data_IF_736393094600
#
_entry.id   IF_736393094600
#
_cell.length_a   1.000
_cell.length_b   1.000
_cell.length_c   1.000
_cell.angle_alpha   90.00
_cell.angle_beta   90.00
_cell.angle_gamma   90.00
#
_symmetry.space_group_name_H-M   'P 1'
#
loop_
_entity.id
_entity.type
_entity.pdbx_description
1 polymer ?
#
# COMPACT_ATOMS: atom_id res chain seq x y z
N UNK A 1 -31.25 17.63 -17.07
CA UNK A 1 -29.94 16.68 -16.94
C UNK A 1 -29.24 17.06 -15.67
N UNK A 2 -29.80 15.91 -14.47
CA UNK A 2 -29.38 16.15 -13.33
C UNK A 2 -27.73 16.20 -12.87
N UNK A 3 -27.04 17.42 -12.74
CA UNK A 3 -26.23 17.52 -12.60
C UNK A 3 -25.63 16.90 -10.69
N UNK A 4 -25.37 15.93 -11.09
CA UNK A 4 -24.71 15.05 -9.65
C UNK A 4 -23.05 15.09 -9.74
N UNK A 5 -23.37 15.77 -8.54
CA UNK A 5 -22.06 16.64 -8.22
C UNK A 5 -20.99 15.37 -7.80
N UNK A 6 -19.91 15.28 -8.39
CA UNK A 6 -18.91 13.68 -8.12
C UNK A 6 -18.22 13.66 -6.34
N UNK A 7 -18.40 15.13 -6.32
CA UNK A 7 -17.90 15.04 -4.76
C UNK A 7 -19.18 14.58 -3.35
N UNK A 8 -20.39 14.82 -4.01
CA UNK A 8 -21.23 13.95 -3.05
C UNK A 8 -21.81 12.81 -3.67
N UNK A 9 -21.10 12.46 -4.68
CA UNK A 9 -20.98 10.65 -4.93
C UNK A 9 -19.89 10.07 -4.64
N UNK A 10 -18.60 10.63 -4.02
CA UNK A 10 -17.59 10.41 -2.99
C UNK A 10 -18.16 9.97 -1.54
N UNK A 11 -18.74 11.26 -1.25
CA UNK A 11 -19.25 11.22 0.27
C UNK A 11 -20.54 9.97 0.59
N UNK A 12 -21.27 10.01 -0.64
CA UNK A 12 -22.31 8.94 0.18
C UNK A 12 -21.83 7.54 -0.34
N UNK A 13 -20.57 7.36 -1.39
CA UNK A 13 -19.77 5.92 -2.18
C UNK A 13 -19.19 5.93 -0.13
N UNK A 14 -18.66 6.92 0.39
CA UNK A 14 -17.96 6.79 1.95
C UNK A 14 -18.65 6.39 2.68
N UNK A 15 -19.93 7.13 2.62
CA UNK A 15 -21.02 6.84 3.85
C UNK A 15 -21.53 5.75 3.75
N UNK A 16 -22.07 5.19 2.56
CA UNK A 16 -22.62 3.89 2.89
C UNK A 16 -21.73 2.54 3.03
N UNK A 17 -20.59 2.90 3.17
CA UNK A 17 -19.57 1.74 3.25
C UNK A 17 -19.28 1.84 5.48
N UNK A 18 -19.78 2.86 5.93
CA UNK A 18 -19.58 3.00 7.12
C UNK A 18 -21.26 2.33 7.67
N UNK A 19 -21.95 2.06 6.88
CA UNK A 19 -23.51 1.52 7.47
C UNK A 19 -23.76 -0.28 7.83
N UNK A 20 -22.64 -0.67 7.09
CA UNK A 20 -22.73 -2.19 7.50
C UNK A 20 -22.38 -2.37 8.83
N UNK A 21 -23.13 -2.52 9.62
CA UNK A 21 -22.80 -3.39 10.71
C UNK A 21 -21.89 -4.34 10.79
N UNK A 22 -20.85 -4.38 11.36
CA UNK A 22 -20.37 -5.29 11.89
C UNK A 22 -20.63 -6.55 12.71
N UNK A 23 -20.70 -7.39 12.33
CA UNK A 23 -21.81 -8.09 13.58
C UNK A 23 -20.33 -9.17 13.74
N UNK A 24 -19.77 -9.00 14.69
CA UNK A 24 -18.82 -9.31 15.13
C UNK A 24 -18.92 -11.06 15.36
N UNK A 25 -18.59 -11.81 14.44
CA UNK A 25 -18.79 -13.47 14.66
C UNK A 25 -17.06 -13.63 15.55
N UNK A 26 -17.72 -14.29 16.16
CA UNK A 26 -16.47 -14.46 17.55
C UNK A 26 -15.07 -15.93 16.38
N UNK A 27 -14.40 -15.35 15.92
CA UNK A 27 -13.21 -16.10 14.85
C UNK A 27 -12.47 -16.95 15.94
N UNK A 28 -12.87 -17.87 15.18
CA UNK A 28 -12.01 -19.53 15.65
C UNK A 28 -11.22 -19.99 14.61
N UNK A 29 -10.29 -20.30 15.06
CA UNK A 29 -9.20 -21.07 14.54
C UNK A 29 -9.52 -22.45 13.75
N UNK A 30 -9.55 -22.43 12.75
CA UNK A 30 -10.28 -23.35 11.58
C UNK A 30 -8.93 -24.51 11.52
N UNK A 31 -8.42 -23.73 10.99
CA UNK A 31 -7.06 -24.79 11.02
C UNK A 31 -5.58 -24.12 10.71
N UNK A 32 -4.86 -24.70 11.08
CA UNK A 32 -3.10 -24.36 11.82
C UNK A 32 -2.32 -25.18 10.93
N UNK A 33 -1.42 -24.27 10.15
CA UNK A 33 0.01 -24.77 8.94
C UNK A 33 0.96 -24.09 9.59
N UNK A 34 1.71 -24.86 8.76
CA UNK A 34 3.68 -24.41 9.52
C UNK A 34 4.13 -24.58 8.17
N UNK A 35 4.74 -23.62 8.08
CA UNK A 35 5.66 -23.23 6.74
C UNK A 35 7.45 -23.22 6.93
N UNK A 36 8.45 -23.71 6.83
CA UNK A 36 9.66 -23.38 6.73
C UNK A 36 10.21 -24.07 7.87
N UNK A 37 9.86 -24.68 7.99
CA UNK A 37 10.33 -26.21 9.25
C UNK A 37 10.53 -27.34 8.33
N UNK A 38 12.20 -27.49 8.93
CA UNK A 38 12.84 -28.65 7.88
C UNK A 38 13.03 -29.66 8.45
N UNK A 39 13.36 -29.79 9.83
CA UNK A 39 14.04 -30.53 11.12
C UNK A 39 12.44 -30.63 11.79
N UNK A 40 12.08 -29.42 12.72
CA UNK A 40 11.14 -29.48 13.52
C UNK A 40 9.84 -30.13 13.17
N UNK A 41 9.16 -31.05 13.21
CA UNK A 41 7.71 -31.54 13.32
C UNK A 41 6.77 -30.40 13.66
N UNK A 42 6.04 -30.25 12.23
CA UNK A 42 4.59 -29.46 12.46
C UNK A 42 4.28 -29.33 14.13
N UNK A 43 3.29 -30.48 14.56
CA UNK A 43 3.10 -30.55 15.40
C UNK A 43 3.89 -29.95 16.72
N UNK A 44 5.11 -29.98 16.72
CA UNK A 44 5.76 -29.42 18.03
C UNK A 44 6.20 -28.32 17.95
N UNK A 45 6.04 -27.63 16.51
CA UNK A 45 6.05 -25.94 16.40
C UNK A 45 4.20 -25.18 16.93
N UNK A 46 3.71 -26.12 16.38
CA UNK A 46 1.93 -26.14 17.15
C UNK A 46 1.89 -25.82 18.37
N UNK A 47 2.49 -26.96 19.37
CA UNK A 47 2.48 -27.08 20.60
C UNK A 47 3.46 -25.94 20.85
N UNK A 48 4.61 -25.56 20.67
CA UNK A 48 5.09 -24.74 21.13
C UNK A 48 4.68 -23.15 21.23
N UNK A 49 3.62 -22.87 20.09
CA UNK A 49 3.06 -21.51 19.69
C UNK A 49 2.05 -21.23 20.78
N UNK A 50 1.19 -22.57 22.06
CA UNK A 50 0.38 -22.52 22.02
C UNK A 50 -1.09 -22.28 21.58
N UNK A 51 -1.42 -21.90 20.34
CA UNK A 51 -2.23 -22.45 19.54
C UNK A 51 -2.87 -23.56 19.26
N UNK A 52 -4.21 -23.69 19.12
CA UNK A 52 -5.20 -25.04 19.17
C UNK A 52 -6.36 -24.92 18.05
N UNK A 53 -6.81 -25.84 17.26
CA UNK A 53 -7.64 -26.15 16.29
C UNK A 53 -9.05 -25.80 16.89
N UNK A 54 -10.31 -24.22 17.09
CA UNK A 54 -10.89 -24.18 18.10
C UNK A 54 -10.86 -23.04 18.97
N UNK A 55 -9.68 -23.12 19.07
CA UNK A 55 -9.44 -21.31 19.73
C UNK A 55 -9.07 -20.26 19.21
N UNK A 56 -9.22 -18.81 20.00
CA UNK A 56 -9.26 -17.59 19.32
C UNK A 56 -8.22 -17.28 18.83
N UNK A 57 -9.03 -16.97 17.41
CA UNK A 57 -7.85 -15.94 16.67
C UNK A 57 -7.83 -14.54 16.71
N UNK A 58 -8.11 -14.04 17.92
CA UNK A 58 -7.40 -12.28 17.98
C UNK A 58 -5.89 -12.39 18.40
N UNK A 59 -5.17 -10.81 17.77
CA UNK A 59 -4.39 -10.55 17.77
C UNK A 59 -3.80 -11.17 18.98
N UNK A 60 -4.28 -10.52 20.24
CA UNK A 60 -3.34 -10.81 21.29
C UNK A 60 -2.54 -12.31 21.25
N UNK A 61 -3.31 -13.44 21.40
CA UNK A 61 -3.57 -14.86 21.15
C UNK A 61 -2.26 -15.19 20.32
N UNK A 62 -2.44 -14.23 18.70
CA UNK A 62 -1.13 -14.47 18.07
C UNK A 62 -0.16 -14.17 18.12
N UNK A 63 0.20 -12.82 18.50
CA UNK A 63 1.05 -12.65 19.23
C UNK A 63 1.87 -13.25 20.63
N UNK A 64 1.04 -13.58 21.26
CA UNK A 64 1.72 -14.45 22.35
C UNK A 64 2.37 -15.70 22.12
N UNK A 65 1.46 -16.45 20.95
CA UNK A 65 2.25 -17.63 20.09
C UNK A 65 3.49 -17.14 19.63
N UNK A 66 3.57 -15.63 18.96
CA UNK A 66 4.83 -15.56 18.28
C UNK A 66 6.38 -15.22 19.26
N UNK A 67 5.38 -14.82 20.68
CA UNK A 67 6.47 -14.47 21.55
C UNK A 67 7.57 -15.83 22.55
N UNK A 68 6.56 -17.13 22.30
CA UNK A 68 6.65 -18.55 22.71
C UNK A 68 7.28 -19.08 21.72
N UNK A 69 7.04 -18.75 20.67
CA UNK A 69 8.00 -19.24 19.42
C UNK A 69 9.27 -18.77 19.49
N UNK A 70 9.68 -17.60 20.20
CA UNK A 70 10.58 -16.95 20.10
C UNK A 70 11.51 -17.20 21.27
N UNK A 71 10.83 -17.92 22.53
CA UNK A 71 11.28 -18.08 23.93
C UNK A 71 11.99 -19.45 23.31
N UNK A 72 11.11 -20.25 22.59
CA UNK A 72 12.03 -21.64 22.07
C UNK A 72 13.12 -21.56 21.77
N UNK A 73 14.24 -20.24 21.25
CA UNK A 73 15.13 -19.92 20.54
C UNK A 73 15.54 -20.92 19.26
N UNK A 74 14.45 -21.60 18.71
CA UNK A 74 14.61 -22.58 17.63
C UNK A 74 14.64 -22.14 16.02
N UNK A 75 13.92 -20.88 16.25
CA UNK A 75 13.66 -20.15 15.16
C UNK A 75 14.50 -19.01 14.99
N UNK A 76 15.02 -18.67 13.59
CA UNK A 76 15.56 -17.04 13.68
C UNK A 76 14.48 -15.93 12.73
N UNK A 77 13.05 -16.43 12.27
CA UNK A 77 12.43 -15.65 12.16
C UNK A 77 10.92 -16.32 12.24
N UNK A 78 10.15 -15.47 12.47
CA UNK A 78 8.89 -15.78 12.67
C UNK A 78 7.73 -15.21 12.85
N UNK A 79 6.76 -15.50 11.76
CA UNK A 79 6.04 -14.70 11.37
C UNK A 79 4.77 -15.88 11.47
N UNK A 80 3.39 -15.37 12.63
CA UNK A 80 2.11 -15.79 12.38
C UNK A 80 1.33 -14.99 11.71
N UNK A 81 0.93 -15.31 10.61
CA UNK A 81 -0.24 -14.50 9.83
C UNK A 81 -2.03 -15.30 9.98
N UNK A 82 -2.68 -14.59 9.94
CA UNK A 82 -4.27 -14.88 10.11
C UNK A 82 -4.88 -14.68 8.28
N UNK A 83 -5.29 -15.57 8.57
CA UNK A 83 -5.96 -16.28 6.44
C UNK A 83 -7.49 -16.27 7.39
N UNK A 84 -8.26 -15.91 6.12
CA UNK A 84 -9.19 -16.54 5.61
C UNK A 84 -9.15 -17.75 4.81
N UNK A 85 -10.21 -19.30 5.92
CA UNK A 85 -9.82 -20.43 5.83
C UNK A 85 -11.10 -20.69 4.34
N UNK A 86 -11.89 -19.92 4.74
CA UNK A 86 -12.97 -19.83 3.46
C UNK A 86 -13.44 -18.23 2.72
N UNK A 87 -13.47 -18.05 2.14
CA UNK A 87 -13.95 -17.10 0.54
C UNK A 87 -15.53 -16.76 1.47
N UNK A 88 -16.11 -18.35 1.53
CA UNK A 88 -18.11 -18.27 2.21
C UNK A 88 -17.85 -18.01 3.36
N UNK A 89 -16.75 -17.80 4.32
CA UNK A 89 -17.00 -18.01 5.99
C UNK A 89 -16.18 -17.49 6.61
N UNK A 90 -16.07 -16.21 6.72
CA UNK A 90 -14.93 -15.50 7.30
C UNK A 90 -14.84 -15.68 8.71
N UNK A 91 -15.63 -16.29 9.35
CA UNK A 91 -15.38 -16.77 10.59
C UNK A 91 -14.39 -17.79 11.22
N UNK A 92 -14.11 -18.41 9.73
CA UNK A 92 -13.07 -19.93 9.85
C UNK A 92 -11.75 -19.47 9.29
N UNK A 93 -10.64 -19.08 10.45
CA UNK A 93 -9.31 -18.62 10.08
C UNK A 93 -8.86 -19.76 10.23
N UNK A 94 -7.89 -19.60 9.18
CA UNK A 94 -6.39 -20.25 9.25
C UNK A 94 -5.25 -19.47 9.43
N UNK A 95 -4.55 -20.15 10.71
CA UNK A 95 -3.27 -20.00 11.01
C UNK A 95 -2.32 -20.35 10.33
N UNK A 96 -1.75 -19.70 9.80
CA UNK A 96 -0.40 -19.55 9.19
C UNK A 96 0.88 -18.97 9.97
N UNK A 97 1.82 -20.59 10.38
CA UNK A 97 2.62 -20.32 10.96
C UNK A 97 4.40 -20.24 10.20
N UNK A 98 4.66 -19.19 9.66
CA UNK A 98 5.69 -19.17 9.12
C UNK A 98 7.15 -19.30 9.56
N UNK A 99 7.80 -20.22 9.92
CA UNK A 99 9.34 -20.36 10.79
C UNK A 99 10.74 -20.61 9.92
N UNK A 100 11.49 -19.23 10.01
CA UNK A 100 12.75 -20.00 9.38
C UNK A 100 13.59 -20.53 10.53
N UNK A 101 14.08 -22.08 10.06
CA UNK A 101 14.90 -22.58 11.68
C UNK A 101 16.36 -22.46 11.67
N UNK A 102 16.91 -22.11 12.76
CA UNK A 102 18.08 -21.60 12.96
C UNK A 102 19.13 -22.35 12.35
N UNK A 103 19.78 -21.81 11.46
CA UNK A 103 20.67 -23.10 10.55
C UNK A 103 21.96 -23.06 11.51
N UNK A 104 22.35 -24.60 12.21
CA UNK A 104 23.35 -24.62 12.84
C UNK A 104 23.36 -24.78 13.75
N UNK A 105 22.28 -24.72 14.63
CA UNK A 105 21.98 -24.22 15.86
C UNK A 105 21.89 -26.37 16.00
N UNK A 106 23.75 -26.82 16.02
CA UNK A 106 23.48 -27.78 17.60
C UNK A 106 23.59 -27.15 18.64
N UNK A 107 23.05 -28.05 19.91
CA UNK A 107 22.94 -27.42 21.36
C UNK A 107 24.13 -26.87 21.58
N UNK A 108 25.32 -26.76 21.23
CA UNK A 108 26.42 -26.46 21.53
C UNK A 108 26.80 -24.95 21.22
N UNK A 109 25.83 -24.00 20.15
CA UNK A 109 26.25 -23.04 19.55
C UNK A 109 25.09 -22.15 19.41
N UNK A 110 25.15 -21.34 20.54
CA UNK A 110 23.62 -20.45 20.50
C UNK A 110 23.90 -18.90 20.30
N UNK A 111 24.60 -18.71 20.14
CA UNK A 111 25.52 -17.42 19.27
C UNK A 111 26.28 -16.96 18.17
N UNK A 112 25.08 -17.66 16.54
CA UNK A 112 25.64 -17.17 15.61
C UNK A 112 26.17 -15.18 15.16
N UNK A 113 27.45 -15.68 14.83
CA UNK A 113 27.89 -13.86 14.55
C UNK A 113 27.01 -13.62 13.92
N UNK A 114 27.30 -12.46 13.89
CA UNK A 114 26.30 -10.96 13.74
C UNK A 114 26.24 -10.91 12.02
N UNK A 115 27.00 -11.34 11.06
CA UNK A 115 26.96 -11.70 9.52
C UNK A 115 25.72 -12.97 9.40
N UNK A 116 25.89 -14.08 10.00
CA UNK A 116 25.11 -14.97 9.92
C UNK A 116 23.61 -14.39 10.38
N UNK A 117 23.61 -14.12 11.84
CA UNK A 117 22.44 -13.38 11.61
C UNK A 117 21.58 -12.47 11.01
N UNK A 118 22.11 -11.77 10.12
CA UNK A 118 22.36 -10.51 9.29
C UNK A 118 21.19 -11.39 7.95
N UNK A 119 22.24 -12.34 7.37
CA UNK A 119 21.58 -13.26 6.09
C UNK A 119 20.76 -14.05 6.75
N UNK A 120 20.41 -14.73 7.90
CA UNK A 120 19.47 -15.54 8.23
C UNK A 120 18.38 -14.41 8.19
N UNK A 121 18.16 -13.19 8.34
CA UNK A 121 17.03 -12.60 9.02
C UNK A 121 16.73 -11.93 7.67
N UNK A 122 17.42 -11.72 6.77
CA UNK A 122 17.35 -10.91 4.98
C UNK A 122 16.23 -11.63 4.48
N UNK A 123 15.29 -11.13 4.04
CA UNK A 123 14.45 -11.31 3.03
C UNK A 123 14.33 -10.04 1.98
N UNK A 124 14.91 -10.75 0.76
CA UNK A 124 14.72 -9.72 -0.46
C UNK A 124 13.80 -10.28 -1.12
N UNK A 125 13.13 -8.99 -1.77
CA UNK A 125 11.67 -9.09 -2.26
C UNK A 125 12.45 -8.41 -3.73
N UNK A 126 12.40 -8.70 -4.93
CA UNK A 126 12.37 -8.59 -6.26
C UNK A 126 11.05 -7.10 -6.25
N UNK A 127 11.57 -6.13 -7.14
CA UNK A 127 10.48 -5.43 -7.48
C UNK A 127 11.02 -5.17 -8.76
N UNK A 128 9.22 -5.07 -9.65
CA UNK A 128 9.33 -5.27 -10.88
C UNK A 128 8.01 -4.62 -11.39
N UNK A 129 8.31 -3.49 -12.18
CA UNK A 129 6.60 -2.91 -12.30
C UNK A 129 6.83 -2.15 -13.79
N UNK A 130 6.26 -2.20 -14.42
CA UNK A 130 6.07 -1.70 -15.80
C UNK A 130 5.24 -0.70 -16.05
N UNK A 131 5.18 0.94 -16.48
CA UNK A 131 4.11 1.96 -16.46
C UNK A 131 4.51 2.36 -17.24
N UNK A 132 3.52 2.86 -18.80
CA UNK A 132 3.55 3.55 -19.50
C UNK A 132 3.69 4.63 -18.92
N UNK A 133 4.47 5.64 -19.80
CA UNK A 133 5.09 6.58 -19.16
C UNK A 133 6.13 6.93 -18.12
N UNK A 134 6.38 6.09 -17.32
CA UNK A 134 7.48 6.02 -16.72
C UNK A 134 8.88 4.94 -16.97
N UNK A 135 8.23 4.01 -17.99
CA UNK A 135 8.80 3.18 -18.48
C UNK A 135 9.19 1.91 -17.46
N UNK A 136 10.11 0.73 -17.92
CA UNK A 136 10.18 -0.49 -16.87
C UNK A 136 11.39 -0.17 -15.54
N UNK A 137 10.65 -0.27 -14.48
CA UNK A 137 11.14 0.23 -13.18
C UNK A 137 11.43 -1.69 -12.55
N UNK A 138 12.96 -2.06 -12.34
CA UNK A 138 13.08 -3.14 -11.88
C UNK A 138 13.76 -2.83 -10.56
N UNK A 139 14.13 -3.59 -9.69
CA UNK A 139 15.00 -3.55 -8.37
C UNK A 139 15.02 -4.69 -7.59
N UNK A 140 15.28 -4.65 -6.18
CA UNK A 140 15.06 -4.89 -5.17
C UNK A 140 14.71 -3.97 -3.76
N UNK A 141 14.14 -4.86 -2.73
CA UNK A 141 13.92 -4.48 -1.58
C UNK A 141 14.02 -5.69 -0.41
N UNK A 142 15.48 -4.89 0.23
CA UNK A 142 15.75 -5.93 1.03
C UNK A 142 15.51 -5.12 2.73
N UNK A 143 15.06 -6.63 3.31
CA UNK A 143 14.08 -6.26 4.79
C UNK A 143 15.06 -6.89 5.91
N UNK A 144 15.16 -6.52 6.64
CA UNK A 144 15.86 -7.38 8.07
C UNK A 144 15.07 -7.16 8.95
N UNK A 145 14.43 -7.91 9.87
CA UNK A 145 14.02 -8.25 11.12
C UNK A 145 14.80 -7.71 12.30
N UNK A 146 14.36 -7.59 13.05
CA UNK A 146 14.67 -7.09 14.56
C UNK A 146 15.80 -6.42 14.87
N UNK A 147 16.48 -5.48 13.96
CA UNK A 147 17.43 -4.90 13.93
C UNK A 147 18.07 -4.31 14.96
N UNK A 148 16.91 -4.09 15.80
CA UNK A 148 17.44 -2.52 17.11
C UNK A 148 15.99 -3.18 17.86
N UNK A 149 16.19 -4.55 18.68
CA UNK A 149 15.34 -5.09 19.33
C UNK A 149 13.96 -6.10 18.59
N UNK A 150 13.58 -6.42 19.20
CA UNK A 150 12.23 -7.11 18.99
C UNK A 150 11.03 -6.21 18.14
N UNK A 151 10.26 -6.86 17.09
CA UNK A 151 9.35 -5.80 16.40
C UNK A 151 9.86 -4.68 15.77
N UNK A 152 11.01 -4.22 15.44
CA UNK A 152 11.79 -3.83 14.43
C UNK A 152 11.92 -4.16 13.00
N UNK A 153 11.90 -3.40 12.23
CA UNK A 153 12.46 -3.63 11.00
C UNK A 153 13.11 -2.69 10.22
N UNK A 154 14.09 -3.36 9.39
CA UNK A 154 15.06 -2.25 8.65
C UNK A 154 15.11 -2.47 6.97
N UNK A 155 14.38 -1.75 6.35
CA UNK A 155 14.18 -1.94 5.03
C UNK A 155 15.20 -0.80 4.07
N UNK A 156 15.86 -1.54 2.39
CA UNK A 156 16.27 -0.88 1.79
C UNK A 156 16.32 -1.28 0.33
N UNK A 157 15.33 -0.20 -0.24
CA UNK A 157 14.43 -0.75 -0.87
C UNK A 157 15.81 0.04 -2.38
N UNK A 158 16.01 -0.54 -3.61
CA UNK A 158 16.87 -0.11 -4.96
C UNK A 158 15.93 -0.63 -6.13
N UNK A 159 15.94 0.67 -6.54
CA UNK A 159 15.53 0.20 -8.34
C UNK A 159 16.19 1.37 -9.06
N UNK A 160 15.75 0.85 -10.17
CA UNK A 160 16.61 1.36 -11.33
C UNK A 160 15.69 1.19 -12.38
N UNK A 161 15.80 1.79 -13.49
CA UNK A 161 14.99 1.98 -15.16
C UNK A 161 13.78 2.72 -14.79
N UNK A 162 13.02 3.33 -14.86
CA UNK A 162 11.76 4.43 -14.93
C UNK A 162 12.17 5.08 -13.73
N UNK A 163 12.13 3.99 -12.75
CA UNK A 163 12.47 5.32 -11.04
C UNK A 163 14.02 4.78 -10.57
N UNK A 164 14.40 5.58 -10.49
CA UNK A 164 15.78 4.95 -10.04
C UNK A 164 15.92 5.44 -8.08
N UNK A 165 16.04 4.84 -7.17
CA UNK A 165 15.71 5.25 -6.00
C UNK A 165 16.68 3.99 -5.38
N UNK A 166 17.65 4.96 -4.28
CA UNK A 166 18.10 4.04 -2.92
C UNK A 166 17.49 4.95 -1.49
N UNK A 167 16.93 3.75 -0.90
CA UNK A 167 16.20 4.43 0.51
C UNK A 167 16.54 3.34 1.75
N UNK A 168 16.26 3.72 2.48
CA UNK A 168 16.02 3.20 4.10
C UNK A 168 14.75 3.76 4.91
N UNK A 169 14.69 2.37 4.97
CA UNK A 169 13.14 2.62 6.09
C UNK A 169 13.37 1.85 7.16
N UNK A 170 13.16 2.59 8.33
CA UNK A 170 13.30 1.66 9.86
C UNK A 170 11.64 1.93 10.23
N UNK A 171 11.28 0.71 10.56
CA UNK A 171 9.96 0.99 11.54
C UNK A 171 10.11 -0.01 12.67
N UNK A 172 9.19 0.42 13.65
CA UNK A 172 9.48 -0.38 14.82
C UNK A 172 8.08 -0.34 15.87
N UNK A 173 6.93 -1.51 16.31
CA UNK A 173 6.18 -1.32 17.14
C UNK A 173 6.72 -1.52 18.50
N UNK A 174 5.73 -0.65 19.47
CA UNK A 174 5.76 -0.22 20.34
C UNK A 174 4.53 -1.05 21.40
N UNK A 175 4.79 -1.71 22.41
CA UNK A 175 3.62 -2.92 22.75
C UNK A 175 3.09 -1.48 23.97
N UNK A 176 3.77 -0.32 24.69
CA UNK A 176 3.25 0.20 25.25
C UNK A 176 3.63 2.21 25.14
N UNK A 177 3.11 2.70 25.67
CA UNK A 177 2.82 4.07 25.11
C UNK A 177 2.23 4.64 24.19
N UNK A 178 2.05 6.10 23.69
CA UNK A 178 0.89 6.87 23.25
C UNK A 178 1.62 6.53 21.59
N UNK A 179 2.65 5.99 20.87
CA UNK A 179 2.42 5.82 20.08
C UNK A 179 3.10 4.18 19.70
N UNK A 180 1.99 3.70 19.09
CA UNK A 180 2.21 2.09 18.33
C UNK A 180 3.00 1.30 17.15
N UNK A 181 3.47 2.50 16.51
CA UNK A 181 4.38 2.21 15.34
C UNK A 181 4.96 3.63 14.70
N UNK A 182 6.29 3.35 14.82
CA UNK A 182 7.11 4.28 14.21
C UNK A 182 7.68 3.81 12.65
N UNK A 183 7.32 5.10 11.80
CA UNK A 183 7.99 4.45 10.80
C UNK A 183 8.93 5.65 10.19
N UNK A 184 10.40 5.87 10.30
CA UNK A 184 11.34 6.82 9.81
C UNK A 184 12.00 6.35 8.61
N UNK A 185 12.16 7.50 7.65
CA UNK A 185 12.80 6.59 6.29
C UNK A 185 13.53 7.98 5.31
N UNK A 186 14.42 7.54 4.79
CA UNK A 186 15.49 8.55 3.98
C UNK A 186 15.43 7.83 2.60
N UNK A 187 15.25 8.83 1.41
CA UNK A 187 15.32 8.14 -0.14
C UNK A 187 16.33 9.30 -1.16
N UNK A 188 16.77 8.86 -1.75
CA UNK A 188 16.78 9.60 -3.37
C UNK A 188 16.70 8.85 -3.88
N UNK A 189 15.97 9.89 -5.02
CA UNK A 189 15.16 9.11 -5.86
C UNK A 189 15.56 10.17 -7.25
N UNK A 190 15.08 9.81 -8.05
CA UNK A 190 15.05 10.02 -9.77
C UNK A 190 14.32 9.63 -10.61
N UNK A 191 13.72 10.29 -11.44
CA UNK A 191 12.44 9.94 -12.66
C UNK A 191 12.14 11.30 -13.22
N UNK A 192 11.91 10.49 -14.42
CA UNK A 192 11.27 11.96 -15.05
C UNK A 192 9.68 11.60 -15.26
N UNK A 193 9.30 13.15 -14.87
CA UNK A 193 8.05 13.46 -14.98
C UNK A 193 6.99 13.12 -16.21
N UNK A 194 5.96 12.50 -16.58
CA UNK A 194 5.40 12.00 -17.51
C UNK A 194 4.63 13.06 -17.83
N UNK A 195 4.11 13.65 -17.38
CA UNK A 195 3.59 15.17 -17.70
C UNK A 195 4.31 16.01 -18.27
N UNK A 196 4.93 16.72 -16.98
CA UNK A 196 5.90 17.52 -18.08
C UNK A 196 7.37 17.42 -18.56
N UNK A 197 7.65 16.00 -18.67
CA UNK A 197 8.87 15.62 -19.83
C UNK A 197 10.04 16.28 -18.88
N UNK A 198 9.84 16.33 -17.24
CA UNK A 198 11.05 16.85 -16.56
C UNK A 198 11.63 16.17 -16.05
N UNK A 199 13.06 16.07 -15.70
CA UNK A 199 13.43 14.87 -14.49
C UNK A 199 13.24 15.33 -13.15
N UNK A 200 12.70 14.94 -12.39
CA UNK A 200 12.25 14.97 -10.86
C UNK A 200 13.31 14.39 -10.16
N UNK A 201 14.17 14.89 -9.57
CA UNK A 201 15.23 14.56 -8.65
C UNK A 201 14.49 14.77 -7.24
N UNK A 202 14.91 14.32 -6.20
CA UNK A 202 14.06 14.16 -4.73
C UNK A 202 15.22 13.33 -3.47
N UNK A 203 15.68 14.27 -2.54
CA UNK A 203 15.91 13.64 -1.24
C UNK A 203 15.10 14.11 -0.23
N UNK A 204 14.68 13.11 0.42
CA UNK A 204 13.58 13.30 1.63
C UNK A 204 13.90 12.83 2.51
N UNK A 205 13.72 13.00 3.98
CA UNK A 205 13.30 12.44 4.74
C UNK A 205 11.55 12.80 5.54
N UNK A 206 11.43 11.32 5.83
CA UNK A 206 9.58 11.40 6.43
C UNK A 206 10.04 10.60 7.90
N UNK A 207 9.17 11.04 8.95
CA UNK A 207 8.96 10.53 9.75
C UNK A 207 6.94 10.24 10.53
N UNK A 208 7.12 8.72 10.54
CA UNK A 208 5.25 9.08 10.56
C UNK A 208 5.23 8.00 11.71
N UNK A 209 4.03 8.41 13.33
CA UNK A 209 3.94 8.02 14.06
C UNK A 209 2.82 7.88 14.40
N UNK A 210 1.94 6.77 14.68
CA UNK A 210 0.43 5.91 14.95
C UNK A 210 0.51 5.27 15.76
N UNK A 211 -0.74 5.67 16.44
CA UNK A 211 -1.37 4.75 17.63
C UNK A 211 -3.09 3.82 17.10
N UNK A 212 -2.32 2.94 17.01
CA UNK A 212 -3.72 1.70 17.37
C UNK A 212 -4.56 2.12 18.35
N UNK A 213 -5.38 2.74 17.76
CA UNK A 213 -6.51 2.86 18.80
C UNK A 213 -7.78 1.75 18.86
N UNK A 214 -7.76 0.94 18.03
CA UNK A 214 -8.79 -0.54 17.93
C UNK A 214 -8.09 -1.33 17.02
N UNK A 215 -7.99 -2.44 16.42
CA UNK A 215 -7.76 -3.41 15.64
C UNK A 215 -7.66 -3.02 13.89
N UNK A 216 -8.80 -2.34 14.16
CA UNK A 216 -9.09 -1.94 12.76
C UNK A 216 -9.18 -0.16 12.36
N UNK A 217 -8.63 0.34 13.44
CA UNK A 217 -8.20 2.09 13.43
C UNK A 217 -7.12 2.09 14.10
N UNK A 218 -6.11 3.06 13.08
CA UNK A 218 -4.91 3.78 13.45
C UNK A 218 -5.27 5.34 13.11
N UNK A 219 -4.88 6.16 14.05
CA UNK A 219 -4.72 7.53 13.57
C UNK A 219 -2.92 7.80 13.74
N UNK A 220 -2.49 9.36 13.29
CA UNK A 220 -1.08 8.87 13.65
C UNK A 220 -0.59 10.32 12.80
N UNK A 221 0.19 10.93 13.18
CA UNK A 221 1.21 11.92 12.48
C UNK A 221 2.27 11.82 11.29
N UNK A 222 2.49 12.99 10.61
CA UNK A 222 3.24 12.42 9.49
C UNK A 222 4.22 14.34 9.17
N UNK A 223 5.59 13.74 9.16
CA UNK A 223 6.24 14.91 9.32
C UNK A 223 7.49 14.45 8.16
N UNK A 224 7.48 15.57 6.85
CA UNK A 224 8.82 15.30 5.75
C UNK A 224 9.35 16.36 5.52
N UNK A 225 10.51 16.22 4.90
CA UNK A 225 11.53 17.35 4.40
C UNK A 225 11.88 16.49 3.65
N UNK A 226 12.00 17.68 2.11
CA UNK A 226 12.61 17.21 0.65
C UNK A 226 13.34 17.95 0.27
N UNK A 227 14.48 17.89 -0.49
CA UNK A 227 15.07 18.82 -1.29
C UNK A 227 14.34 18.30 -2.68
N UNK A 228 14.02 18.67 -3.39
CA UNK A 228 13.42 18.47 -5.11
C UNK A 228 14.04 19.34 -5.95
N UNK A 229 15.12 18.99 -6.95
CA UNK A 229 15.27 19.83 -8.35
C UNK A 229 14.40 18.78 -9.54
N UNK A 230 13.78 20.27 -10.16
CA UNK A 230 12.80 19.70 -11.40
C UNK A 230 13.27 20.50 -12.44
N UNK A 231 13.70 19.59 -13.22
CA UNK A 231 13.92 20.47 -14.45
C UNK A 231 15.49 21.26 -14.13
N UNK A 232 15.87 22.22 -15.19
CA UNK A 232 17.14 23.03 -15.14
C UNK A 232 16.76 24.20 -13.86
N UNK A 233 14.94 24.50 -13.97
CA UNK A 233 14.98 26.22 -13.87
C UNK A 233 14.06 25.58 -12.05
N UNK A 234 13.57 24.45 -11.44
CA UNK A 234 13.21 24.51 -9.80
C UNK A 234 14.46 23.73 -9.32
N UNK A 235 14.40 24.63 -7.98
CA UNK A 235 14.71 24.04 -6.86
C UNK A 235 14.67 24.23 -5.69
N UNK A 236 13.93 23.71 -4.55
CA UNK A 236 13.32 24.05 -3.62
C UNK A 236 13.54 23.18 -2.60
N UNK A 237 13.30 23.73 -1.15
CA UNK A 237 12.92 22.78 0.16
C UNK A 237 11.19 22.45 0.24
N UNK A 238 10.85 21.32 0.26
CA UNK A 238 9.08 21.14 0.22
C UNK A 238 9.47 20.76 2.08
N UNK A 239 8.75 20.68 2.61
CA UNK A 239 8.38 20.35 4.16
C UNK A 239 6.21 20.45 4.11
N UNK A 240 6.26 19.17 5.07
CA UNK A 240 5.07 18.73 5.24
C UNK A 240 4.79 18.17 6.86
N UNK A 241 3.68 18.79 7.16
CA UNK A 241 3.41 18.38 8.41
C UNK A 241 1.57 17.85 8.17
N UNK A 242 1.36 16.50 9.13
CA UNK A 242 0.08 16.77 8.84
C UNK A 242 -0.22 15.27 10.07
N UNK A 243 -1.25 15.26 9.77
CA UNK A 243 -2.45 13.76 10.35
C UNK A 243 -2.68 12.98 9.54
N UNK A 244 -3.23 11.80 10.01
CA UNK A 244 -4.29 10.63 9.11
C UNK A 244 -5.14 9.50 10.31
N UNK A 245 -5.85 9.44 9.48
CA UNK A 245 -6.59 7.90 10.17
C UNK A 245 -6.55 6.85 9.05
N UNK A 246 -6.87 5.52 9.16
CA UNK A 246 -6.75 4.66 8.64
C UNK A 246 -7.60 3.73 9.46
N UNK A 247 -8.73 2.91 8.53
CA UNK A 247 -9.55 1.93 9.21
C UNK A 247 -9.41 1.12 7.65
N UNK A 248 -8.70 -0.12 8.65
CA UNK A 248 -8.53 -1.51 7.93
C UNK A 248 -9.36 -2.90 8.96
N UNK A 249 -10.11 -3.56 7.56
CA UNK A 249 -10.79 -4.47 8.69
C UNK A 249 -10.47 -5.52 7.66
N UNK A 250 -9.52 -5.33 6.50
CA UNK A 250 -8.99 -6.41 5.43
C UNK A 250 -7.92 -7.71 6.59
N UNK A 251 -8.60 -8.77 6.39
CA UNK A 251 -8.11 -10.16 7.35
C UNK A 251 -6.73 -10.20 6.35
N UNK A 252 -6.95 -10.67 5.06
CA UNK A 252 -6.18 -10.36 4.14
C UNK A 252 -5.84 -9.74 2.77
N UNK A 253 -4.91 -9.19 2.87
CA UNK A 253 -4.78 -8.09 2.43
C UNK A 253 -4.58 -8.05 0.94
N UNK A 254 -4.07 -8.98 0.57
CA UNK A 254 -3.79 -9.70 -0.44
C UNK A 254 -4.92 -10.01 -1.62
N UNK A 255 -6.03 -10.75 -0.78
CA UNK A 255 -7.06 -10.67 -1.74
C UNK A 255 -8.78 -10.30 -0.49
N UNK A 256 -8.89 -9.45 -0.57
CA UNK A 256 -9.63 -8.94 0.62
C UNK A 256 -11.07 -9.05 0.01
N UNK A 257 -11.93 -9.97 1.18
CA UNK A 257 -13.75 -9.78 0.76
C UNK A 257 -14.35 -9.40 2.17
N UNK A 258 -15.60 -8.77 1.67
CA UNK A 258 -16.44 -8.26 2.93
C UNK A 258 -15.65 -7.65 3.79
N UNK A 259 -15.04 -6.64 3.40
CA UNK A 259 -13.67 -5.66 4.37
C UNK A 259 -13.41 -3.94 3.59
N UNK A 260 -13.43 -3.47 4.49
CA UNK A 260 -12.86 -2.04 4.09
C UNK A 260 -11.44 -1.46 4.26
N UNK A 261 -10.94 -0.69 3.39
CA UNK A 261 -10.27 0.16 3.79
C UNK A 261 -10.38 1.40 3.35
N UNK A 262 -9.77 2.52 4.49
CA UNK A 262 -9.71 3.85 4.16
C UNK A 262 -9.07 4.51 4.79
N UNK A 263 -7.90 5.41 4.24
CA UNK A 263 -6.92 6.14 4.83
C UNK A 263 -7.20 7.49 4.10
N UNK A 264 -7.51 8.35 5.29
CA UNK A 264 -7.45 9.75 5.41
C UNK A 264 -6.98 10.83 5.94
N UNK A 265 -6.15 12.02 5.14
CA UNK A 265 -5.02 12.53 5.64
C UNK A 265 -5.14 13.85 5.51
N UNK A 266 -4.65 15.03 6.01
CA UNK A 266 -4.66 16.04 6.10
C UNK A 266 -3.09 16.75 6.29
N UNK A 267 -2.36 17.54 4.97
CA UNK A 267 -1.07 18.13 5.29
C UNK A 267 -1.02 19.78 4.98
N UNK A 268 -0.53 20.17 5.78
CA UNK A 268 0.43 21.61 5.44
C UNK A 268 1.44 21.61 4.36
N UNK A 269 1.60 21.87 3.33
CA UNK A 269 2.42 21.55 2.88
C UNK A 269 3.39 23.25 2.69
N UNK A 270 4.93 23.18 2.57
CA UNK A 270 5.78 24.68 2.91
C UNK A 270 6.50 24.49 1.43
N UNK A 271 6.82 25.53 1.08
CA UNK A 271 7.93 25.69 0.04
C UNK A 271 8.71 26.99 0.16
N UNK A 272 9.96 26.73 0.27
CA UNK A 272 11.19 27.82 0.30
C UNK A 272 11.07 28.27 -0.75
N UNK A 273 10.42 28.31 -1.90
CA UNK A 273 11.08 29.77 -2.98
C UNK A 273 9.58 29.36 -3.73
N UNK A 274 9.10 30.55 -4.12
CA UNK A 274 7.56 30.84 -4.75
C UNK A 274 8.39 30.56 -6.20
N UNK A 275 7.75 29.42 -6.66
CA UNK A 275 7.68 29.06 -8.06
C UNK A 275 7.27 29.86 -9.33
N UNK A 276 7.96 29.97 -9.96
CA UNK A 276 7.35 30.54 -11.76
C UNK A 276 7.01 29.32 -12.15
N UNK A 277 5.85 28.35 -12.54
CA UNK A 277 5.69 26.98 -13.55
C UNK A 277 6.79 27.22 -14.42
N UNK A 278 7.04 26.35 -14.65
CA UNK A 278 7.64 26.15 -16.62
C UNK A 278 6.34 26.21 -16.94
N UNK A 279 6.34 27.59 -18.16
CA UNK A 279 5.67 27.61 -19.21
C UNK A 279 5.10 26.44 -20.19
N UNK A 280 4.34 25.25 -19.90
CA UNK A 280 4.37 24.67 -20.99
C UNK A 280 3.06 24.65 -21.61
N UNK A 281 2.78 25.04 -23.13
CA UNK A 281 1.56 25.11 -23.88
C UNK A 281 1.28 23.99 -23.88
N UNK A 282 0.03 24.47 -23.20
CA UNK A 282 -1.73 23.08 -23.27
C UNK A 282 -1.65 23.35 -21.51
N UNK A 283 -0.96 23.06 -20.84
CA UNK A 283 -0.93 22.68 -19.24
C UNK A 283 -1.85 23.78 -18.67
N UNK A 284 -2.75 22.97 -17.71
CA UNK A 284 -3.68 23.67 -17.03
C UNK A 284 -3.01 24.95 -16.15
N UNK A 285 -3.54 26.35 -16.47
CA UNK A 285 -2.88 27.84 -15.54
C UNK A 285 -3.32 27.91 -13.98
N UNK A 286 -2.41 26.91 -13.21
CA UNK A 286 -2.96 27.46 -12.12
C UNK A 286 -2.48 28.89 -11.69
N UNK A 287 -2.96 28.93 -10.90
CA UNK A 287 -2.50 30.33 -10.27
C UNK A 287 -0.74 30.66 -9.61
N UNK A 288 -1.16 31.89 -9.41
CA UNK A 288 0.86 31.95 -8.93
C UNK A 288 0.72 31.19 -7.58
N UNK A 289 1.98 30.38 -7.73
CA UNK A 289 1.98 29.23 -6.44
C UNK A 289 2.66 30.33 -5.05
N UNK A 290 1.97 30.17 -3.85
CA UNK A 290 2.30 30.22 -2.49
C UNK A 290 3.20 29.78 -2.01
N UNK A 291 3.87 29.73 -1.07
CA UNK A 291 4.75 29.54 -0.17
C UNK A 291 3.91 28.24 0.80
N UNK A 292 2.45 28.39 0.43
CA UNK A 292 1.96 27.43 1.51
C UNK A 292 1.25 26.43 1.01
N UNK A 293 0.52 25.66 1.02
CA UNK A 293 -0.91 24.91 0.46
C UNK A 293 -1.56 23.67 1.38
N UNK A 294 -2.88 23.88 2.08
CA UNK A 294 -2.86 22.67 2.81
C UNK A 294 -3.42 20.99 1.54
N UNK A 295 -3.27 20.06 1.56
CA UNK A 295 -3.38 19.21 1.10
C UNK A 295 -4.45 17.91 1.93
N UNK A 296 -5.59 17.79 1.39
CA UNK A 296 -6.20 16.49 1.67
C UNK A 296 -6.47 15.27 0.93
N UNK A 297 -6.34 14.31 1.68
CA UNK A 297 -6.49 13.18 0.88
C UNK A 297 -7.25 11.77 1.31
N UNK A 298 -7.31 11.20 0.59
CA UNK A 298 -8.56 9.83 0.60
C UNK A 298 -8.35 8.68 -0.16
N UNK A 299 -8.43 7.64 0.22
CA UNK A 299 -8.38 6.70 -0.58
C UNK A 299 -8.90 5.49 0.05
N UNK A 300 -10.19 5.07 -0.43
CA UNK A 300 -11.55 4.28 0.24
C UNK A 300 -11.56 3.07 -0.78
N UNK A 301 -11.25 2.18 -0.34
CA UNK A 301 -11.39 0.93 -0.62
C UNK A 301 -12.31 -0.20 -0.01
N UNK A 302 -13.56 -0.98 -0.71
CA UNK A 302 -14.30 -1.42 -0.34
C UNK A 302 -14.04 -3.09 -1.66
N UNK A 303 -14.38 -4.28 -0.35
CA UNK A 303 -14.98 -5.37 -0.78
C UNK A 303 -16.30 -6.02 -0.77
N UNK A 304 -16.45 -6.96 -1.84
CA UNK A 304 -18.17 -7.35 -1.19
C UNK A 304 -18.41 -8.57 -1.94
N UNK A 305 -18.08 -10.02 -1.55
CA UNK A 305 -18.07 -11.12 -1.92
C UNK A 305 -19.36 -11.44 -2.73
N UNK A 306 -19.83 -11.80 -3.67
CA UNK A 306 -21.00 -11.83 -4.75
C UNK A 306 -21.38 -12.85 -4.55
N UNK A 307 -20.90 -13.83 -5.22
CA UNK A 307 -20.91 -15.45 -5.32
C UNK A 307 -19.49 -16.05 -5.38
N UNK A 308 -20.04 -17.32 -4.31
CA UNK A 308 -19.23 -17.89 -4.05
C UNK A 308 -17.44 -17.00 -3.84
N UNK A 309 -16.54 -17.49 -5.21
CA UNK A 309 -15.26 -17.13 -4.59
C UNK A 309 -15.34 -15.02 -5.36
N UNK A 310 -16.29 -14.56 -6.01
CA UNK A 310 -16.06 -13.49 -7.15
C UNK A 310 -16.25 -12.72 -5.78
N UNK A 311 -15.59 -11.53 -6.13
CA UNK A 311 -15.40 -10.46 -5.02
C UNK A 311 -15.34 -8.94 -6.11
N UNK A 312 -16.27 -8.18 -5.63
CA UNK A 312 -16.62 -7.10 -6.29
C UNK A 312 -15.86 -5.97 -5.39
N UNK A 313 -14.47 -5.59 -6.00
CA UNK A 313 -14.10 -4.34 -5.38
C UNK A 313 -14.51 -2.53 -5.34
N UNK A 314 -14.38 -1.55 -4.67
CA UNK A 314 -14.61 -0.40 -5.12
C UNK A 314 -13.46 0.12 -4.37
N UNK A 315 -13.13 1.29 -5.46
CA UNK A 315 -11.79 2.23 -5.07
C UNK A 315 -12.72 3.99 -5.39
N UNK A 316 -12.09 4.33 -4.64
CA UNK A 316 -12.06 6.43 -4.66
C UNK A 316 -11.07 6.77 -4.06
N UNK A 317 -10.41 7.53 -4.74
CA UNK A 317 -9.30 7.96 -4.18
C UNK A 317 -10.13 9.83 -4.51
N UNK A 318 -8.94 10.40 -3.64
CA UNK A 318 -9.40 11.77 -3.61
C UNK A 318 -7.51 12.78 -3.40
N UNK A 319 -7.45 13.88 -3.87
CA UNK A 319 -6.43 14.58 -3.53
C UNK A 319 -6.97 16.25 -3.36
N UNK A 320 -7.09 17.16 -2.95
CA UNK A 320 -7.33 18.17 -2.69
C UNK A 320 -6.46 19.09 -2.12
N UNK A 321 -5.83 20.01 -3.23
CA UNK A 321 -4.97 21.33 -2.76
C UNK A 321 -6.15 22.20 -2.69
N UNK A 322 -5.61 23.41 -1.49
CA UNK A 322 -6.91 24.54 -0.98
C UNK A 322 -6.39 25.44 -2.02
N UNK A 323 -4.68 25.65 -2.05
CA UNK A 323 -4.10 26.37 -3.08
C UNK A 323 -3.33 25.98 -4.35
N UNK A 324 -2.76 26.70 -5.05
CA UNK A 324 -2.33 25.88 -6.23
C UNK A 324 -0.85 25.33 -6.33
N UNK A 325 -0.19 24.43 -6.72
CA UNK A 325 1.14 23.57 -6.14
C UNK A 325 2.12 23.38 -6.53
N UNK A 326 3.42 23.68 -7.00
CA UNK A 326 4.55 23.86 -7.78
C UNK A 326 4.31 22.52 -8.33
N UNK A 327 4.87 22.43 -9.80
CA UNK A 327 4.66 21.48 -10.67
C UNK A 327 5.31 20.12 -10.16
N UNK A 328 6.28 19.57 -9.60
CA UNK A 328 6.67 18.64 -8.51
C UNK A 328 5.70 18.11 -7.82
N UNK A 329 5.12 18.76 -7.19
CA UNK A 329 3.64 18.29 -6.26
C UNK A 329 2.54 17.95 -6.85
N UNK A 330 2.09 18.76 -8.25
CA UNK A 330 0.97 18.53 -8.76
C UNK A 330 0.47 16.99 -9.06
N UNK A 331 -0.71 16.11 -8.62
CA UNK A 331 -1.22 14.88 -8.59
C UNK A 331 -0.64 14.71 -10.37
N UNK A 332 -1.02 13.93 -10.50
CA UNK A 332 -1.05 12.89 -11.47
C UNK A 332 -2.25 12.09 -12.06
N UNK A 333 -2.53 12.30 -13.10
CA UNK A 333 -3.87 11.06 -13.23
C UNK A 333 -3.34 10.10 -14.36
N UNK A 334 -3.82 8.81 -14.46
CA UNK A 334 -3.22 7.81 -15.34
C UNK A 334 -2.54 6.89 -14.78
N UNK A 335 -2.26 5.76 -15.56
CA UNK A 335 -1.28 4.53 -15.42
C UNK A 335 -2.34 3.71 -14.34
N UNK A 336 -1.67 2.51 -13.68
CA UNK A 336 -2.58 1.92 -12.84
C UNK A 336 -2.47 1.95 -11.36
N UNK A 337 -2.26 2.96 -11.20
CA UNK A 337 -2.91 3.42 -9.74
C UNK A 337 -4.00 4.44 -9.66
N UNK A 338 -4.62 4.51 -10.84
CA UNK A 338 -5.23 5.60 -11.22
C UNK A 338 -6.72 5.79 -12.01
N UNK A 339 -6.10 5.75 -13.37
CA UNK A 339 -6.42 5.85 -14.52
C UNK A 339 -6.17 4.76 -15.39
N UNK A 340 -6.72 3.41 -15.32
CA UNK A 340 -5.98 2.11 -16.56
C UNK A 340 -6.89 2.64 -17.80
N UNK A 341 -5.95 2.52 -18.80
CA UNK A 341 -5.83 2.78 -20.02
C UNK A 341 -5.28 3.95 -20.83
N UNK A 342 -5.08 4.94 -19.80
CA UNK A 342 -4.15 6.44 -19.72
C UNK A 342 -2.35 5.81 -19.60
N UNK A 343 -1.81 6.55 -20.28
CA UNK A 343 -0.32 6.80 -19.39
C UNK A 343 -0.08 7.17 -18.71
N UNK A 344 0.15 7.17 -17.53
CA UNK A 344 0.78 7.51 -16.05
C UNK A 344 1.19 9.41 -16.57
N UNK A 345 0.85 10.15 -16.02
CA UNK A 345 0.61 11.77 -15.96
C UNK A 345 -0.28 11.79 -17.27
N UNK A 346 -1.17 11.67 -17.74
CA UNK A 346 -2.13 11.75 -18.66
C UNK A 346 -2.39 12.82 -18.68
N UNK A 347 -2.73 13.46 -17.33
CA UNK A 347 -3.19 15.08 -16.97
C UNK A 347 -2.10 14.98 -15.41
N UNK A 348 -2.28 16.40 -15.37
CA UNK A 348 -1.82 16.99 -14.13
C UNK A 348 -2.85 18.16 -13.21
N UNK A 349 -2.70 17.91 -12.63
CA UNK A 349 -3.68 19.20 -11.54
C UNK A 349 -3.17 19.26 -10.07
N UNK A 350 -3.70 20.49 -9.01
CA UNK A 350 -3.45 20.51 -7.98
C UNK A 350 -4.93 19.33 -7.35
N UNK A 351 -5.34 19.36 -7.69
CA UNK A 351 -6.26 17.97 -7.36
C UNK A 351 -6.75 17.10 -8.54
N UNK A 352 -7.31 15.88 -7.45
CA UNK A 352 -7.56 14.91 -8.50
C UNK A 352 -8.64 14.17 -7.84
N UNK A 353 -9.37 13.65 -8.61
CA UNK A 353 -10.76 12.67 -8.21
C UNK A 353 -10.23 11.24 -9.32
N UNK A 354 -10.34 9.52 -8.38
CA UNK A 354 -10.21 8.91 -8.98
C UNK A 354 -11.40 7.58 -8.70
N UNK A 355 -11.87 6.62 -9.12
CA UNK A 355 -13.15 5.77 -8.70
C UNK A 355 -12.89 4.54 -9.59
N UNK A 356 -12.65 3.21 -9.20
CA UNK A 356 -12.67 2.29 -9.75
C UNK A 356 -14.13 1.21 -8.91
N UNK A 357 -14.26 0.73 -10.32
CA UNK A 357 -15.33 -0.65 -10.08
C UNK A 357 -14.41 -1.83 -10.27
N UNK A 358 -14.61 -3.07 -9.91
CA UNK A 358 -13.30 -4.08 -10.38
C UNK A 358 -14.10 -4.93 -9.70
N UNK A 359 -14.61 -6.32 -11.08
CA UNK A 359 -14.74 -7.53 -10.18
C UNK A 359 -14.03 -8.73 -10.62
N UNK A 360 -13.38 -9.42 -9.41
CA UNK A 360 -12.43 -10.43 -9.49
C UNK A 360 -12.98 -11.96 -9.29
N UNK A 361 -12.55 -12.86 -10.06
CA UNK A 361 -12.86 -14.06 -9.95
C UNK A 361 -11.36 -14.92 -10.11
N UNK A 362 -11.46 -15.37 -9.06
CA UNK A 362 -10.15 -16.55 -8.39
C UNK A 362 -10.81 -17.42 -9.21
N UNK A 363 -9.65 -18.16 -9.84
CA UNK A 363 -9.76 -19.45 -10.71
C UNK A 363 -9.28 -20.75 -10.05
N UNK A 364 -8.63 -20.43 -8.92
CA UNK A 364 -7.66 -21.21 -7.66
C UNK A 364 -8.19 -21.11 -6.44
N UNK A 365 -8.57 -22.28 -5.94
CA UNK A 365 -9.06 -23.01 -4.20
C UNK A 365 -8.62 -21.77 -3.37
N UNK A 366 -9.49 -21.32 -2.35
CA UNK A 366 -9.39 -20.32 -1.47
C UNK A 366 -7.87 -20.55 -1.04
N UNK A 367 -8.17 -22.13 -0.67
CA UNK A 367 -6.99 -22.78 0.44
C UNK A 367 -5.57 -22.78 -0.28
N UNK A 368 -5.17 -22.60 -1.49
CA UNK A 368 -4.42 -22.31 -2.59
C UNK A 368 -3.34 -21.46 -1.71
N UNK A 369 -2.18 -21.72 -2.16
CA UNK A 369 -1.12 -20.58 -1.09
C UNK A 369 -0.43 -19.64 -2.14
N UNK A 370 -1.19 -20.27 -3.60
CA UNK A 370 -0.91 -19.44 -4.97
C UNK A 370 -2.90 -18.97 -5.41
N UNK A 371 -2.66 -17.64 -5.27
CA UNK A 371 -4.25 -17.62 -6.30
C UNK A 371 -3.81 -16.60 -7.29
N UNK A 372 -4.40 -17.49 -8.26
CA UNK A 372 -4.49 -17.16 -9.92
C UNK A 372 -6.23 -16.29 -9.95
N UNK A 373 -5.94 -15.33 -10.89
CA UNK A 373 -7.26 -14.86 -11.16
C UNK A 373 -7.28 -14.31 -12.33
N UNK A 374 -9.18 -13.86 -12.54
CA UNK A 374 -9.44 -12.81 -13.71
C UNK A 374 -9.74 -11.99 -13.25
N UNK A 375 -9.68 -10.35 -13.81
CA UNK A 375 -10.29 -9.15 -13.15
C UNK A 375 -10.87 -8.38 -14.74
N UNK A 376 -11.78 -7.95 -14.34
CA UNK A 376 -12.30 -6.77 -15.18
C UNK A 376 -13.02 -5.47 -14.29
N UNK A 377 -12.35 -4.37 -15.16
CA UNK A 377 -12.72 -3.13 -14.45
C UNK A 377 -13.14 -1.74 -15.22
N UNK A 378 -13.70 -1.03 -14.22
CA UNK A 378 -13.99 0.10 -15.30
C UNK A 378 -13.50 1.49 -14.19
N UNK A 379 -12.79 2.13 -14.58
CA UNK A 379 -11.64 3.32 -13.78
C UNK A 379 -12.35 4.52 -14.70
N UNK A 380 -12.70 5.58 -13.75
CA UNK A 380 -13.28 7.29 -13.84
C UNK A 380 -12.63 8.01 -13.35
N UNK A 381 -12.03 9.33 -13.87
CA UNK A 381 -11.04 10.28 -13.33
C UNK A 381 -10.92 11.51 -13.96
N UNK A 382 -10.24 12.55 -12.96
CA UNK A 382 -9.46 14.11 -13.41
C UNK A 382 -9.31 14.63 -12.40
N UNK A 383 -8.59 15.31 -13.08
CA UNK A 383 -7.39 16.31 -12.03
C UNK A 383 -8.28 17.75 -12.45
N UNK A 384 -8.16 18.88 -11.29
CA UNK A 384 -8.42 20.46 -11.87
C UNK A 384 -7.53 21.14 -11.12
N UNK A 385 -7.19 22.13 -11.30
CA UNK A 385 -6.60 23.11 -10.46
C UNK A 385 -7.44 23.62 -9.40
N UNK A 386 -6.59 24.47 -8.09
CA UNK A 386 -7.35 25.43 -7.31
C UNK A 386 -8.29 25.89 -7.54
N UNK A 387 -8.04 26.86 -8.70
CA UNK A 387 -9.19 28.06 -9.09
C UNK A 387 -10.42 26.82 -10.00
N UNK A 388 -10.68 26.08 -10.52
CA UNK A 388 -11.37 25.37 -11.30
C UNK A 388 -12.45 25.00 -10.14
N UNK A 389 -13.31 24.13 -10.53
CA UNK A 389 -14.28 23.66 -10.22
C UNK A 389 -14.41 22.04 -11.11
N UNK A 390 -14.33 21.47 -9.51
CA UNK A 390 -14.40 19.52 -9.76
C UNK A 390 -15.61 19.56 -10.58
N UNK A 391 -16.76 20.35 -10.66
CA UNK A 391 -18.09 19.97 -11.40
C UNK A 391 -17.96 20.78 -12.81
N UNK A 392 -16.81 21.24 -13.59
CA UNK A 392 -16.67 21.83 -14.29
C UNK A 392 -16.36 20.31 -15.27
N UNK A 393 -15.45 19.67 -14.96
CA UNK A 393 -14.39 18.32 -15.14
C UNK A 393 -15.38 17.88 -15.81
N UNK A 394 -14.48 17.28 -17.17
CA UNK A 394 -14.98 15.98 -17.63
C UNK A 394 -14.01 14.87 -17.02
N UNK A 395 -15.16 13.51 -16.63
CA UNK A 395 -14.59 12.59 -16.29
C UNK A 395 -13.97 12.02 -17.59
N UNK A 396 -12.69 11.20 -17.23
CA UNK A 396 -11.99 10.19 -18.48
C UNK A 396 -12.48 8.77 -18.07
N UNK A 397 -12.97 8.01 -18.93
CA UNK A 397 -12.92 6.65 -18.79
C UNK A 397 -11.51 5.59 -18.97
N UNK A 398 -11.61 4.51 -18.36
CA UNK A 398 -11.12 3.32 -19.34
C UNK A 398 -11.63 2.22 -18.82
N UNK A 399 -11.62 1.26 -19.62
CA UNK A 399 -12.07 0.00 -19.28
C UNK A 399 -11.33 -0.93 -19.27
N UNK A 400 -11.08 -2.08 -18.61
CA UNK A 400 -10.66 -3.03 -19.26
C UNK A 400 -10.19 -4.88 -18.00
N UNK A 401 -9.50 -5.62 -18.57
CA UNK A 401 -9.32 -6.70 -18.04
C UNK A 401 -7.50 -6.99 -17.76
N UNK A 402 -7.64 -8.14 -16.49
CA UNK A 402 -6.14 -8.42 -16.88
C UNK A 402 -6.76 -9.79 -15.84
N UNK A 403 -5.67 -10.30 -15.58
CA UNK A 403 -5.17 -11.20 -14.68
C UNK A 403 -4.09 -11.12 -13.49
N UNK A 404 -4.49 -11.80 -12.38
CA UNK A 404 -3.85 -11.47 -11.22
C UNK A 404 -3.26 -12.59 -10.69
N UNK A 405 -1.94 -12.80 -10.04
CA UNK A 405 -1.51 -13.76 -9.48
C UNK A 405 -1.04 -13.20 -7.55
N UNK A 406 -1.47 -13.93 -7.14
CA UNK A 406 -1.00 -13.61 -5.50
C UNK A 406 0.01 -14.97 -4.85
N UNK A 407 0.91 -14.70 -4.18
CA UNK A 407 1.88 -15.88 -3.62
C UNK A 407 2.42 -15.31 -2.57
N UNK A 408 1.80 -15.99 -1.12
CA UNK A 408 2.08 -15.18 -0.13
C UNK A 408 2.06 -13.80 0.32
N UNK A 409 3.25 -12.72 0.16
CA UNK A 409 2.97 -11.58 0.08
C UNK A 409 3.50 -11.06 -0.75
N UNK A 410 3.06 -11.34 -2.28
CA UNK A 410 3.87 -11.16 -3.57
C UNK A 410 2.49 -10.78 -4.53
N UNK A 411 1.89 -9.88 -4.96
CA UNK A 411 0.96 -9.82 -5.67
C UNK A 411 1.58 -9.56 -7.19
N UNK A 412 1.12 -10.12 -8.35
CA UNK A 412 1.17 -9.68 -9.63
C UNK A 412 0.06 -9.69 -10.25
N UNK A 413 0.06 -8.45 -10.98
CA UNK A 413 -0.70 -7.96 -11.79
C UNK A 413 -0.54 -7.28 -13.34
N UNK A 414 -1.12 -7.92 -14.17
CA UNK A 414 -1.14 -8.13 -15.84
C UNK A 414 -2.62 -7.52 -16.05
N UNK A 415 -2.87 -5.91 -16.73
CA UNK A 415 -4.22 -5.37 -16.80
C UNK A 415 -3.75 -5.17 -18.65
N UNK A 416 -4.95 -4.62 -19.44
CA UNK A 416 -4.94 -4.40 -20.21
C UNK A 416 -5.94 -3.17 -20.62
N UNK A 417 -5.93 -2.10 -20.79
CA UNK A 417 -7.06 -1.28 -20.60
C UNK A 417 -7.18 -0.50 -21.81
N UNK A 418 -8.43 -0.17 -22.22
CA UNK A 418 -8.94 0.70 -23.04
C UNK A 418 -9.18 2.33 -22.64
N UNK A 419 -8.94 3.55 -23.31
CA UNK A 419 -9.26 4.83 -22.77
C UNK A 419 -11.13 5.13 -23.66
N UNK A 420 -10.99 5.78 -23.44
CA UNK A 420 -12.52 6.39 -24.38
C UNK A 420 -12.01 6.69 -25.74
N UNK A 421 -11.01 7.00 -26.07
CA UNK A 421 -10.03 7.52 -27.35
C UNK A 421 -8.71 7.01 -27.10
N UNK A 422 -8.32 6.19 -28.24
CA UNK A 422 -7.02 5.44 -28.44
C UNK A 422 -6.57 4.25 -28.69
N UNK A 423 -5.61 4.30 -28.00
CA UNK A 423 -4.89 2.49 -28.16
C UNK A 423 -5.08 2.08 -26.80
N UNK A 424 -5.61 0.93 -26.44
CA UNK A 424 -5.01 -0.16 -25.33
C UNK A 424 -3.87 -0.15 -24.93
N UNK A 425 -3.36 -0.25 -23.61
CA UNK A 425 -2.27 0.21 -23.11
C UNK A 425 -2.51 -0.79 -21.78
N UNK A 426 -1.19 -1.52 -21.72
CA UNK A 426 -1.00 -2.70 -20.78
C UNK A 426 -0.18 -2.13 -19.35
N UNK A 427 -0.52 -2.75 -18.75
CA UNK A 427 0.30 -2.22 -16.98
C UNK A 427 0.20 -3.40 -16.34
N UNK A 428 1.68 -3.60 -16.15
CA UNK A 428 2.04 -4.61 -15.23
C UNK A 428 3.05 -4.16 -14.01
N UNK A 429 2.47 -5.28 -13.24
CA UNK A 429 3.19 -4.60 -11.80
C UNK A 429 2.97 -6.04 -10.90
N UNK A 430 4.24 -5.51 -10.53
CA UNK A 430 4.60 -7.37 -9.39
C UNK A 430 5.06 -6.11 -7.84
N UNK A 431 4.48 -6.69 -6.74
CA UNK A 431 5.22 -5.95 -5.41
C UNK A 431 4.33 -6.67 -4.11
N UNK A 432 5.06 -6.34 -3.29
CA UNK A 432 4.00 -6.40 -1.81
C UNK A 432 3.16 -5.76 -1.91
N UNK A 433 1.84 -5.70 -1.79
CA UNK A 433 0.67 -5.51 -1.03
C UNK A 433 0.64 -5.58 0.43
N UNK A 434 0.96 -4.05 1.03
CA UNK A 434 0.61 -4.33 2.29
C UNK A 434 -1.09 -3.87 2.82
#
# INVERSE_FOLDING_TARGET
>A
MSNRNPFVIFVLFVALFFVSSVASAQETIAEIRVHGNHTTPDADVISLSGLAVGGNAADPSLHDAEEKLKASHRFDTIEVKRLSRSIDNQADILIMIVVVERSGVSTDDLTPGLLKRIGAASLWLPVLNYEDGYGLTYGVRLAFADVRGERSRLSVPLTWGGERRAGVEFERAFDRGPISLMRVGGSVNRRVNPFFDLTDQRRDLRIEADRIVAPWLRVGGIGSVAHVDFGDSYAARHSAIGGHATVDTRIDPSFPRNAVYTRVGWQRLTFSSPSTQPEQSGGPRSGQVGRDAGRFTADARGYVGVIRSVVLALRGQLSRADAPLPAPEQVLLGGSESLRGYRAGYRAGDSMVAVSAEVRVPLTSALSVHRFGVKTFVDEGTTWTSIERVADQRLQRGIGGGIFLGAAAFMLDLDVAWPEEGKPRVHFGMGVRF
#
